data_IF_042636358363
#
_entry.id   IF_042636358363
#
_cell.length_a   1.000
_cell.length_b   1.000
_cell.length_c   1.000
_cell.angle_alpha   90.00
_cell.angle_beta   90.00
_cell.angle_gamma   90.00
#
_symmetry.space_group_name_H-M   'P 1'
#
loop_
_entity.id
_entity.type
_entity.pdbx_description
1 polymer ?
#
# COMPACT_ATOMS: atom_id res chain seq x y z
N UNK A 1 -0.95 -15.49 32.55
CA UNK A 1 -0.13 -15.06 31.38
C UNK A 1 -1.47 -14.67 30.55
N UNK A 2 -0.99 -12.99 30.41
CA UNK A 2 -1.90 -12.23 29.58
C UNK A 2 -1.55 -13.06 28.24
N UNK A 3 -3.02 -13.45 28.13
CA UNK A 3 -2.90 -13.89 26.16
C UNK A 3 -2.48 -12.79 25.31
N UNK A 4 -1.61 -12.88 24.72
CA UNK A 4 -1.25 -11.83 23.45
C UNK A 4 -2.17 -11.71 22.12
N UNK A 5 -2.80 -10.95 22.25
CA UNK A 5 -4.56 -10.60 21.27
C UNK A 5 -3.58 -10.63 19.78
N UNK A 6 -3.64 -11.42 19.11
CA UNK A 6 -3.43 -11.21 17.66
C UNK A 6 -4.04 -10.09 17.09
N UNK A 7 -3.73 -8.81 16.56
CA UNK A 7 -3.96 -7.74 15.69
C UNK A 7 -3.73 -8.16 14.59
N UNK A 8 -5.08 -7.58 13.45
CA UNK A 8 -4.55 -7.25 11.97
C UNK A 8 -5.01 -6.30 11.69
N UNK A 9 -3.69 -6.07 10.93
CA UNK A 9 -3.34 -4.39 10.52
C UNK A 9 -3.57 -3.81 9.52
N UNK A 10 -4.21 -3.15 8.92
CA UNK A 10 -4.22 -2.49 7.45
C UNK A 10 -3.32 -1.22 7.06
N UNK A 11 -2.30 -1.33 6.50
CA UNK A 11 -0.94 -0.58 5.92
C UNK A 11 -1.53 -0.25 4.74
N UNK A 12 -1.72 1.47 4.69
CA UNK A 12 -2.09 1.85 2.92
C UNK A 12 -1.20 3.17 3.31
N UNK A 13 0.18 2.95 2.71
CA UNK A 13 0.67 4.08 2.23
C UNK A 13 0.42 5.14 1.18
N UNK A 14 1.29 5.92 1.45
CA UNK A 14 1.42 7.57 0.37
C UNK A 14 1.76 6.64 -1.02
N UNK A 15 1.35 6.56 -2.32
CA UNK A 15 1.97 6.10 -3.07
C UNK A 15 3.35 6.62 -4.05
N UNK A 16 4.15 6.99 -3.36
CA UNK A 16 5.23 7.26 -3.21
C UNK A 16 6.70 6.12 -2.99
N UNK A 17 7.49 5.82 -3.29
CA UNK A 17 8.29 4.68 -2.75
C UNK A 17 9.16 5.66 -1.16
N UNK A 18 9.08 6.46 -1.53
CA UNK A 18 9.61 7.43 0.05
C UNK A 18 8.69 6.58 1.31
N UNK A 19 7.46 6.56 0.86
CA UNK A 19 6.40 6.05 1.98
C UNK A 19 6.26 4.46 2.21
N UNK A 20 6.27 3.98 0.82
CA UNK A 20 5.77 2.69 0.48
C UNK A 20 7.02 1.52 1.34
N UNK A 21 8.25 2.22 1.35
CA UNK A 21 9.07 0.83 1.68
C UNK A 21 9.25 1.24 3.48
N UNK A 22 9.42 2.29 3.87
CA UNK A 22 9.35 2.28 5.18
C UNK A 22 7.97 1.35 5.82
N UNK A 23 6.74 1.74 5.30
CA UNK A 23 5.86 0.95 5.54
C UNK A 23 5.72 -0.81 5.13
N UNK A 24 6.72 -0.68 4.89
CA UNK A 24 6.72 -2.11 4.66
C UNK A 24 7.50 -3.32 5.13
N UNK A 25 8.89 -1.76 5.36
CA UNK A 25 9.07 -2.59 6.83
C UNK A 25 8.54 -2.32 8.61
N UNK A 26 7.73 -1.42 8.46
CA UNK A 26 6.94 -1.60 9.43
C UNK A 26 6.14 -2.86 9.79
N UNK A 27 5.41 -2.94 8.35
CA UNK A 27 4.41 -3.92 8.44
C UNK A 27 5.10 -5.52 8.59
N UNK A 28 6.64 -5.80 8.08
CA UNK A 28 7.60 -6.36 8.39
C UNK A 28 7.98 -6.81 9.74
N UNK A 29 8.46 -5.60 10.87
CA UNK A 29 8.54 -5.77 11.81
C UNK A 29 7.33 -5.93 13.12
N UNK A 30 6.03 -5.49 12.50
CA UNK A 30 4.73 -5.86 13.11
C UNK A 30 4.24 -6.93 13.04
N UNK A 31 4.81 -7.84 11.87
CA UNK A 31 4.37 -9.33 11.30
C UNK A 31 5.21 -10.21 12.09
N UNK A 32 6.63 -10.10 12.79
CA UNK A 32 7.72 -10.74 13.16
C UNK A 32 6.88 -10.79 14.86
N UNK A 33 6.30 -9.99 15.27
CA UNK A 33 5.54 -9.65 17.16
C UNK A 33 4.37 -10.85 16.88
N UNK A 34 3.98 -11.23 15.79
CA UNK A 34 3.27 -12.34 15.66
C UNK A 34 1.66 -12.11 15.22
N UNK A 35 1.57 -10.25 14.56
CA UNK A 35 0.50 -10.12 14.46
C UNK A 35 0.01 -10.18 12.24
N UNK A 36 -0.93 -9.94 12.31
CA UNK A 36 -0.99 -10.16 10.76
C UNK A 36 -1.63 -8.67 10.22
N UNK A 37 -0.63 -8.33 8.87
CA UNK A 37 -0.62 -7.28 7.65
C UNK A 37 -1.47 -7.31 6.83
N UNK A 38 -2.33 -6.76 6.37
CA UNK A 38 -2.85 -6.45 4.72
C UNK A 38 -1.66 -5.05 4.55
N UNK A 39 -1.18 -5.51 3.49
CA UNK A 39 -0.32 -4.19 2.58
C UNK A 39 -0.74 -3.76 1.50
N UNK A 40 -1.91 -3.19 1.45
CA UNK A 40 -2.71 -2.27 0.64
C UNK A 40 -1.91 -1.15 -0.61
N UNK A 41 -1.61 -1.49 -1.62
CA UNK A 41 -1.28 -0.69 -2.74
C UNK A 41 -1.78 -0.81 -3.72
N UNK A 42 -1.18 0.05 -4.90
CA UNK A 42 -1.92 -0.52 -6.45
C UNK A 42 -1.05 -1.47 -6.85
N UNK A 43 -1.57 -2.41 -7.79
CA UNK A 43 -0.77 -3.25 -8.97
C UNK A 43 0.62 -3.57 -8.89
N UNK A 44 0.88 -2.23 -9.71
CA UNK A 44 2.23 -1.94 -9.81
C UNK A 44 3.17 -1.85 -9.11
N UNK A 45 2.71 -0.76 -7.90
CA UNK A 45 3.58 -0.54 -7.00
C UNK A 45 3.83 -2.28 -6.02
N UNK A 46 3.05 -3.45 -6.30
CA UNK A 46 3.24 -4.38 -5.15
C UNK A 46 4.15 -4.93 -6.05
N UNK A 47 4.01 -4.94 -7.75
CA UNK A 47 5.14 -5.90 -8.07
C UNK A 47 6.17 -5.11 -8.26
N UNK A 48 6.87 -3.79 -7.95
CA UNK A 48 7.86 -3.19 -7.65
C UNK A 48 8.23 -3.27 -5.92
N UNK A 49 7.87 -4.10 -5.30
CA UNK A 49 7.98 -4.26 -3.80
C UNK A 49 9.64 -5.16 -4.01
N UNK A 50 10.42 -4.54 -3.13
CA UNK A 50 11.06 -5.54 -2.51
C UNK A 50 11.00 -6.95 -2.06
N UNK A 51 11.60 -8.17 -2.38
CA UNK A 51 11.17 -9.34 -1.83
C UNK A 51 11.03 -9.47 -0.46
N UNK A 52 9.70 -9.68 -0.23
CA UNK A 52 8.99 -9.79 1.14
C UNK A 52 10.15 -11.28 1.69
N UNK A 53 10.37 -11.37 3.50
CA UNK A 53 11.28 -12.50 3.68
C UNK A 53 10.51 -13.60 4.07
N UNK A 54 10.64 -14.46 3.85
CA UNK A 54 9.90 -16.04 3.91
C UNK A 54 9.52 -16.21 5.54
N UNK A 55 10.03 -15.82 6.24
CA UNK A 55 9.56 -15.64 8.01
C UNK A 55 8.40 -15.05 8.04
N UNK A 56 8.17 -13.72 7.35
CA UNK A 56 6.83 -12.62 7.87
C UNK A 56 5.80 -13.00 6.28
N UNK A 57 6.18 -13.75 5.27
CA UNK A 57 5.03 -13.61 3.94
C UNK A 57 3.98 -14.52 4.60
N UNK A 58 3.92 -15.31 5.53
CA UNK A 58 2.77 -15.60 5.97
C UNK A 58 1.78 -14.99 6.60
N UNK A 59 2.53 -13.76 7.37
CA UNK A 59 1.67 -12.77 8.62
C UNK A 59 1.44 -11.30 6.91
N UNK A 60 2.05 -11.49 6.23
CA UNK A 60 1.53 -10.25 5.38
C UNK A 60 0.75 -10.44 4.01
N UNK A 61 -0.12 -10.20 3.72
CA UNK A 61 -1.04 -10.31 2.56
C UNK A 61 -1.16 -8.98 1.51
N UNK A 62 -0.85 -8.93 0.44
CA UNK A 62 -0.55 -8.32 -0.50
C UNK A 62 -2.11 -7.85 -1.16
N UNK A 63 -2.30 -6.48 -1.06
CA UNK A 63 -3.87 -6.37 -1.41
C UNK A 63 -3.83 -5.35 -2.56
N UNK A 64 -3.90 -5.55 -3.16
CA UNK A 64 -3.55 -4.61 -4.87
C UNK A 64 -5.34 -4.16 -4.94
N UNK A 65 -4.98 -2.44 -4.74
CA UNK A 65 -6.02 -1.94 -5.18
C UNK A 65 -5.67 -0.82 -6.50
N UNK A 66 -6.34 -0.98 -7.31
CA UNK A 66 -6.97 -0.37 -8.64
C UNK A 66 -6.81 0.88 -8.79
N UNK A 67 -5.84 2.02 -8.99
CA UNK A 67 -6.41 3.08 -9.28
C UNK A 67 -7.96 3.42 -10.29
N UNK A 68 -8.99 4.54 -10.16
CA UNK A 68 -9.63 4.85 -10.93
C UNK A 68 -8.78 5.73 -12.23
N UNK A 69 -8.87 5.50 -13.17
CA UNK A 69 -8.27 6.45 -14.64
C UNK A 69 -8.97 7.40 -14.85
N UNK A 70 -8.26 8.29 -14.55
CA UNK A 70 -8.33 9.86 -15.19
C UNK A 70 -7.80 10.34 -15.96
N UNK A 71 -8.21 11.19 -16.59
CA UNK A 71 -8.55 12.02 -17.69
C UNK A 71 -6.95 12.77 -17.56
N UNK A 72 -5.89 13.21 -18.50
CA UNK A 72 -4.58 13.87 -17.93
C UNK A 72 -3.11 13.39 -17.01
N UNK A 73 -3.42 11.77 -16.88
CA UNK A 73 -2.36 10.87 -16.53
C UNK A 73 -2.31 9.89 -17.22
N UNK A 74 -0.46 9.75 -17.35
CA UNK A 74 -0.37 8.89 -18.28
C UNK A 74 -0.47 6.96 -17.92
N UNK A 75 -1.21 7.02 -18.92
CA UNK A 75 -1.81 5.15 -18.55
C UNK A 75 -0.83 4.54 -17.91
N UNK A 76 -1.18 3.75 -16.85
CA UNK A 76 -0.41 3.34 -15.57
C UNK A 76 0.15 4.15 -14.68
N UNK A 77 0.08 5.49 -14.56
CA UNK A 77 0.36 6.55 -13.07
C UNK A 77 0.02 5.84 -12.22
N UNK A 78 0.56 5.27 -11.69
CA UNK A 78 0.20 4.77 -10.03
C UNK A 78 1.57 5.00 -9.13
N UNK A 79 2.53 5.90 -9.06
CA UNK A 79 3.34 6.52 -8.41
C UNK A 79 3.94 7.43 -8.90
N UNK A 80 4.30 8.57 -7.86
CA UNK A 80 4.97 9.59 -7.69
C UNK A 80 6.62 9.60 -8.72
N UNK A 81 6.44 8.57 -9.39
CA UNK A 81 7.35 8.02 -10.00
C UNK A 81 7.22 7.97 -11.56
N UNK A 82 5.94 7.61 -11.91
CA UNK A 82 5.39 7.34 -12.72
C UNK A 82 4.85 8.40 -13.89
N UNK A 83 4.90 9.85 -13.29
CA UNK A 83 4.65 11.33 -13.53
C UNK A 83 5.83 12.23 -13.21
N UNK A 84 5.61 13.47 -14.30
CA UNK A 84 6.59 14.35 -13.91
C UNK A 84 5.72 15.36 -12.68
N UNK A 85 6.81 15.95 -12.04
CA UNK A 85 6.74 16.22 -10.84
C UNK A 85 5.20 17.37 -11.03
N UNK A 86 4.98 17.80 -11.62
CA UNK A 86 3.89 18.70 -11.76
C UNK A 86 2.35 17.98 -12.00
N UNK A 87 2.14 16.87 -12.16
CA UNK A 87 1.02 16.02 -12.09
C UNK A 87 0.95 15.00 -10.94
N UNK A 88 1.74 15.55 -9.89
CA UNK A 88 1.47 15.26 -8.35
C UNK A 88 0.22 15.10 -7.85
N UNK A 89 0.39 16.59 -7.71
CA UNK A 89 -1.37 16.80 -7.19
C UNK A 89 -2.06 15.83 -7.94
N UNK A 90 -2.42 15.47 -8.83
CA UNK A 90 -3.57 14.87 -9.40
C UNK A 90 -3.07 13.12 -8.81
N UNK A 91 -2.24 12.71 -8.83
CA UNK A 91 -2.13 11.17 -8.03
C UNK A 91 -2.54 11.51 -6.57
N UNK A 92 -2.44 12.50 -5.91
CA UNK A 92 -2.99 13.24 -4.84
C UNK A 92 -4.56 13.09 -4.96
N UNK A 93 -5.25 14.24 -5.66
CA UNK A 93 -6.60 13.94 -6.19
C UNK A 93 -7.23 12.34 -6.20
N UNK A 94 -6.41 11.83 -6.41
CA UNK A 94 -6.96 10.68 -7.23
C UNK A 94 -7.04 9.28 -5.86
N UNK A 95 -6.00 9.29 -5.05
CA UNK A 95 -6.11 8.60 -4.14
C UNK A 95 -7.09 9.03 -2.79
N UNK A 96 -6.85 10.20 -2.73
CA UNK A 96 -8.24 10.83 -1.93
C UNK A 96 -9.72 10.86 -2.39
N UNK A 97 -9.60 10.57 -3.91
CA UNK A 97 -10.97 10.19 -4.46
C UNK A 97 -11.25 8.49 -4.38
N UNK A 98 -10.48 7.39 -3.95
CA UNK A 98 -10.91 6.06 -3.34
C UNK A 98 -11.97 5.91 -2.94
N UNK A 99 -13.31 5.87 -3.29
CA UNK A 99 -14.38 5.80 -2.51
C UNK A 99 -14.55 4.87 -1.22
N UNK A 100 -14.38 5.79 -0.29
CA UNK A 100 -14.60 5.71 0.91
C UNK A 100 -15.63 4.83 1.53
N UNK A 101 -15.77 3.26 1.05
CA UNK A 101 -16.80 2.42 0.89
C UNK A 101 -18.34 3.09 2.03
N UNK A 102 -18.52 3.77 1.06
CA UNK A 102 -20.29 4.62 1.91
C UNK A 102 -21.30 3.18 1.53
N UNK A 103 -21.08 2.46 2.69
CA UNK A 103 -22.51 1.45 2.90
C UNK A 103 -23.87 2.11 2.14
N UNK A 104 -24.47 1.55 1.39
CA UNK A 104 -26.09 1.15 1.26
C UNK A 104 -26.02 -0.22 1.50
#
# INVERSE_FOLDING_TARGET
MAETKKLHVALFPWLAFGHIIPFLELGKRIARKGHQISFISTPRNIKRLPKISPDVLPSITLVKLPLPHVEHLPENAESTMDVPHHLVPYLKMESDSIPTGGSG
#
